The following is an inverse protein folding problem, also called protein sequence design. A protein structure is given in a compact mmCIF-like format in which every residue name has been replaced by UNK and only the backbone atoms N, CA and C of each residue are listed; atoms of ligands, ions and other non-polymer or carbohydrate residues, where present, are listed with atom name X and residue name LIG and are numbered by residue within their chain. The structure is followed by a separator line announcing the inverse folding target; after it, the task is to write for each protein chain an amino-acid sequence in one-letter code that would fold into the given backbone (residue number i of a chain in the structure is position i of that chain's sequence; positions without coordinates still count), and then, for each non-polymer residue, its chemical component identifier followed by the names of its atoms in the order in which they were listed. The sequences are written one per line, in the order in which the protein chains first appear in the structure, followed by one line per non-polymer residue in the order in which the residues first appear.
data_IF_944427023394
#
_entry.id   IF_944427023394
#
_cell.length_a   1.000
_cell.length_b   1.000
_cell.length_c   1.000
_cell.angle_alpha   90.00
_cell.angle_beta   90.00
_cell.angle_gamma   90.00
#
_symmetry.space_group_name_H-M   'P 1'
#
loop_
_entity.id
_entity.type
_entity.pdbx_description
1 polymer ?
#
# COMPACT_ATOMS: atom_id res chain seq x y z
N UNK A 1 4.76 11.67 -14.91
CA UNK A 1 4.43 12.56 -13.48
C UNK A 1 2.93 12.47 -13.73
N UNK A 2 2.39 12.05 -11.97
CA UNK A 2 0.75 12.63 -12.38
C UNK A 2 0.51 13.53 -12.04
N UNK A 3 -0.29 14.58 -13.41
CA UNK A 3 -0.64 15.96 -13.57
C UNK A 3 -1.91 16.07 -12.99
N UNK A 4 -2.71 14.80 -13.61
CA UNK A 4 -4.15 14.76 -13.51
C UNK A 4 -4.60 14.88 -11.82
N UNK A 5 -5.46 16.14 -11.18
CA UNK A 5 -6.00 16.06 -9.93
C UNK A 5 -7.14 14.90 -9.51
N UNK A 6 -7.49 14.70 -10.90
CA UNK A 6 -8.72 13.81 -11.02
C UNK A 6 -7.90 12.40 -10.56
N UNK A 7 -7.09 11.71 -11.24
CA UNK A 7 -6.24 10.62 -10.95
C UNK A 7 -5.37 10.93 -9.71
N UNK A 8 -5.03 11.83 -9.14
CA UNK A 8 -4.41 11.74 -7.97
C UNK A 8 -5.30 11.43 -6.79
N UNK A 9 -6.75 12.26 -6.69
CA UNK A 9 -7.47 11.92 -6.11
C UNK A 9 -7.65 10.32 -5.86
N UNK A 10 -8.21 9.31 -6.99
CA UNK A 10 -8.42 8.45 -7.53
C UNK A 10 -7.60 7.48 -6.83
N UNK A 11 -6.27 7.63 -6.66
CA UNK A 11 -4.98 7.24 -6.45
C UNK A 11 -4.85 6.92 -4.61
N UNK A 12 -5.02 8.51 -4.18
CA UNK A 12 -4.92 8.78 -3.00
C UNK A 12 -6.46 7.50 -1.91
N UNK A 13 -7.60 7.73 -2.49
CA UNK A 13 -8.69 7.10 -2.22
C UNK A 13 -8.60 5.68 -2.14
N UNK A 14 -8.02 5.24 -3.31
CA UNK A 14 -7.47 3.86 -3.53
C UNK A 14 -6.96 3.19 -2.66
N UNK A 15 -5.52 3.98 -2.15
CA UNK A 15 -4.38 3.62 -1.14
C UNK A 15 -5.44 3.48 0.15
N UNK A 16 -5.79 4.63 0.43
CA UNK A 16 -6.85 4.52 1.64
C UNK A 16 -7.65 3.64 2.44
N UNK A 17 -8.21 2.94 1.12
CA UNK A 17 -9.28 1.54 1.24
C UNK A 17 -8.56 0.69 1.69
N UNK A 18 -7.07 0.52 0.94
CA UNK A 18 -6.12 -0.65 0.85
C UNK A 18 -5.74 -0.72 2.21
N UNK A 19 -5.63 0.72 2.61
CA UNK A 19 -4.83 0.67 4.16
C UNK A 19 -5.98 0.16 5.38
N UNK A 20 -7.27 0.92 5.06
CA UNK A 20 -8.45 0.48 6.04
C UNK A 20 -8.46 -1.03 5.95
N UNK A 21 -7.79 -2.33 4.79
CA UNK A 21 -8.32 -3.61 5.29
C UNK A 21 -7.55 -4.50 5.84
N UNK A 22 -5.71 -3.43 6.50
CA UNK A 22 -4.93 -3.98 6.69
C UNK A 22 -5.21 -4.79 8.19
N UNK A 23 -5.90 -3.64 9.35
CA UNK A 23 -5.87 -4.37 10.56
C UNK A 23 -7.03 -6.08 10.34
N UNK A 24 -7.85 -6.22 9.83
CA UNK A 24 -8.40 -7.52 9.32
C UNK A 24 -7.61 -8.32 9.13
N UNK A 25 -6.96 -8.44 7.49
CA UNK A 25 -5.99 -8.91 7.07
C UNK A 25 -4.99 -9.15 8.07
N UNK A 26 -4.75 -8.41 9.09
CA UNK A 26 -3.15 -9.05 9.90
C UNK A 26 -3.78 -10.05 11.17
N UNK A 27 -5.10 -9.24 11.26
CA UNK A 27 -5.24 -10.60 12.44
C UNK A 27 -6.14 -11.73 11.91
N UNK A 28 -6.36 -12.08 10.61
CA UNK A 28 -6.88 -13.16 9.65
C UNK A 28 -5.19 -14.17 9.61
N UNK A 29 -4.04 -13.53 9.15
CA UNK A 29 -3.33 -13.92 8.55
C UNK A 29 -1.72 -14.31 9.27
N UNK A 30 -1.49 -13.16 10.32
CA UNK A 30 0.14 -13.18 9.97
C UNK A 30 0.20 -13.78 11.63
N UNK A 31 -0.78 -14.70 12.14
CA UNK A 31 0.02 -15.68 13.43
C UNK A 31 0.34 -17.14 12.45
N UNK A 32 0.06 -17.25 11.28
CA UNK A 32 0.25 -18.36 10.00
C UNK A 32 1.61 -17.48 9.44
N UNK A 33 1.78 -16.23 8.96
CA UNK A 33 3.04 -15.44 8.19
C UNK A 33 4.16 -15.59 9.11
N UNK A 34 3.90 -15.48 10.55
CA UNK A 34 5.01 -15.78 11.20
C UNK A 34 5.58 -16.94 11.76
N UNK A 35 5.51 -18.01 11.36
CA UNK A 35 5.46 -19.41 11.35
C UNK A 35 6.42 -19.70 10.14
N UNK A 36 6.26 -18.87 9.11
CA UNK A 36 7.10 -19.17 7.38
C UNK A 36 7.93 -17.84 8.03
N UNK A 37 7.75 -16.58 7.56
CA UNK A 37 8.50 -15.79 7.91
C UNK A 37 9.02 -15.08 9.38
N UNK A 38 10.31 -15.60 10.00
CA UNK A 38 11.01 -14.81 11.07
C UNK A 38 11.05 -13.17 10.75
N UNK A 39 10.76 -12.43 11.80
CA UNK A 39 10.99 -11.15 11.83
C UNK A 39 11.03 -10.74 13.85
N UNK A 40 12.05 -10.13 13.85
CA UNK A 40 12.58 -9.36 15.02
C UNK A 40 11.51 -8.22 15.13
N UNK A 41 11.25 -7.33 14.41
CA UNK A 41 10.52 -6.22 14.97
C UNK A 41 8.67 -6.17 14.18
N UNK A 42 7.94 -6.74 14.28
CA UNK A 42 6.58 -6.82 13.91
C UNK A 42 6.08 -6.06 13.17
N UNK A 43 5.91 -5.01 13.67
CA UNK A 43 6.09 -3.32 13.10
C UNK A 43 6.57 -3.04 11.90
N UNK A 44 8.13 -3.09 11.68
CA UNK A 44 8.80 -2.80 10.96
C UNK A 44 8.57 -3.65 9.63
N UNK A 45 8.63 -5.00 9.74
CA UNK A 45 8.41 -6.02 8.81
C UNK A 45 7.08 -6.03 8.25
N UNK A 46 6.20 -5.32 9.18
CA UNK A 46 4.95 -5.40 8.27
C UNK A 46 4.57 -4.08 7.53
N UNK A 47 5.63 -2.93 7.90
CA UNK A 47 5.24 -1.87 7.50
C UNK A 47 5.89 -1.76 5.53
N UNK A 48 7.34 -2.68 5.99
CA UNK A 48 7.71 -2.65 4.54
C UNK A 48 7.08 -3.85 3.44
N UNK A 49 6.49 -4.82 4.69
CA UNK A 49 5.42 -5.86 3.28
C UNK A 49 4.20 -5.05 2.74
N UNK A 50 3.98 -4.17 3.72
CA UNK A 50 2.45 -3.47 3.30
C UNK A 50 2.64 -2.39 2.30
N UNK A 51 3.89 -1.88 2.40
CA UNK A 51 4.28 -0.78 1.30
C UNK A 51 4.61 -1.20 -0.01
N UNK A 52 5.35 -2.55 -0.17
CA UNK A 52 5.45 -3.04 -1.01
C UNK A 52 4.18 -3.51 -1.48
N UNK A 53 3.43 -4.40 -1.45
CA UNK A 53 1.99 -4.63 -1.28
C UNK A 53 0.84 -3.99 -2.07
N UNK A 54 1.50 -2.74 -1.52
CA UNK A 54 0.07 -0.97 -2.05
C UNK A 54 0.73 -0.99 -2.62
N UNK A 55 1.90 -0.87 -2.95
CA UNK A 55 2.74 0.37 -4.09
C UNK A 55 2.52 -0.94 -5.45
N UNK A 56 2.23 -2.34 -5.54
CA UNK A 56 1.94 -3.36 -6.57
C UNK A 56 0.95 -2.84 -7.00
N UNK A 57 0.03 -3.14 -6.06
CA UNK A 57 -1.51 -3.08 -6.16
C UNK A 57 -1.74 -1.85 -7.23
N UNK A 58 -1.33 -0.75 -6.06
CA UNK A 58 -1.52 1.09 -7.24
C UNK A 58 -0.65 0.58 -8.44
N UNK A 59 0.07 0.44 -8.56
CA UNK A 59 0.44 0.01 -9.77
C UNK A 59 -0.40 -0.22 -11.21
N UNK A 60 -0.85 -1.54 -10.59
CA UNK A 60 -1.95 -2.02 -11.23
C UNK A 60 -2.95 -1.75 -11.76
N UNK A 61 -3.75 -0.36 -10.45
CA UNK A 61 -4.80 0.11 -10.82
C UNK A 61 -4.14 1.36 -11.69
N UNK A 62 -3.67 2.15 -11.49
CA UNK A 62 -3.31 3.24 -12.33
C UNK A 62 -3.14 3.15 -13.76
N UNK A 63 -2.57 1.66 -13.94
CA UNK A 63 -2.16 1.03 -15.39
C UNK A 63 -3.82 0.65 -15.93
N UNK A 64 -4.84 0.00 -14.96
CA UNK A 64 -5.70 -0.26 -15.72
C UNK A 64 -7.03 0.50 -15.73
N UNK A 65 -6.85 1.90 -14.86
CA UNK A 65 -7.88 2.48 -14.75
C UNK A 65 -7.52 4.03 -15.68
N UNK A 66 -6.46 4.08 -15.99
CA UNK A 66 -5.80 5.20 -17.30
C UNK A 66 -5.41 3.92 -18.70
N UNK A 67 -5.90 3.19 -18.67
CA UNK A 67 -5.66 2.22 -19.71
C UNK A 67 -4.05 3.02 -20.42
N UNK A 68 -3.15 2.76 -19.07
CA UNK A 68 -2.11 3.40 -19.79
C UNK A 68 -1.04 2.34 -20.62
N UNK A 69 -1.27 2.80 -22.22
CA UNK A 69 -1.35 2.20 -23.11
C UNK A 69 -0.11 1.92 -23.34
N UNK A 70 0.84 1.30 -23.83
CA UNK A 70 2.30 1.12 -24.64
C UNK A 70 2.73 2.37 -24.59
N UNK A 71 4.18 3.05 -24.09
CA UNK A 71 4.35 4.46 -23.60
C UNK A 71 4.25 4.98 -22.58
N UNK A 72 2.82 4.30 -21.65
CA UNK A 72 2.76 4.98 -20.48
C UNK A 72 3.72 5.22 -19.09
N UNK A 73 4.26 5.80 -19.44
CA UNK A 73 5.06 6.18 -18.05
C UNK A 73 4.64 6.13 -16.64
N UNK A 74 4.89 5.51 -15.90
CA UNK A 74 4.40 5.42 -14.15
C UNK A 74 5.82 5.22 -13.40
N UNK A 75 6.38 6.30 -12.87
CA UNK A 75 7.19 6.65 -12.14
C UNK A 75 6.77 5.68 -10.73
N UNK A 76 7.09 4.67 -10.35
CA UNK A 76 7.37 4.03 -9.22
C UNK A 76 7.54 4.93 -8.04
N UNK A 77 8.37 5.98 -8.06
CA UNK A 77 8.82 7.10 -7.11
C UNK A 77 7.98 7.71 -6.69
N UNK A 78 7.36 8.36 -7.69
CA UNK A 78 5.92 9.09 -7.47
C UNK A 78 4.86 8.02 -6.62
N UNK A 79 4.83 7.16 -7.39
CA UNK A 79 3.61 6.43 -5.98
C UNK A 79 4.39 5.63 -4.47
N UNK A 80 5.34 5.54 -4.49
CA UNK A 80 6.03 5.50 -3.50
C UNK A 80 5.80 7.06 -2.59
N UNK A 81 6.03 8.46 -3.32
CA UNK A 81 5.92 9.60 -2.33
C UNK A 81 4.26 9.63 -1.81
N UNK A 82 3.33 9.21 -2.69
CA UNK A 82 2.04 9.24 -2.32
C UNK A 82 1.74 8.55 -1.13
N UNK A 83 2.22 6.69 -1.07
CA UNK A 83 2.11 6.48 0.12
C UNK A 83 2.57 6.80 1.33
N UNK A 84 4.15 7.50 0.98
CA UNK A 84 4.33 7.64 2.15
C UNK A 84 3.65 9.53 2.81
N UNK A 85 2.68 9.79 2.27
CA UNK A 85 2.37 10.63 2.62
C UNK A 85 1.24 10.48 3.46
N UNK A 86 0.69 8.87 3.49
CA UNK A 86 -0.18 7.82 3.65
C UNK A 86 0.51 7.63 5.28
N UNK A 87 1.47 8.02 5.37
CA UNK A 87 2.85 6.45 6.58
C UNK A 87 2.28 6.39 7.69
N UNK A 88 1.21 7.65 8.72
CA UNK A 88 0.52 7.59 9.95
C UNK A 88 -0.59 6.86 10.01
N UNK A 89 -1.10 6.59 9.00
CA UNK A 89 -2.60 6.07 8.69
C UNK A 89 -2.09 4.36 8.17
N UNK A 90 -1.12 4.51 7.95
CA UNK A 90 -0.59 2.85 7.30
C UNK A 90 0.11 2.83 9.02
N UNK A 91 0.66 3.07 9.11
CA UNK A 91 1.46 2.46 10.61
C UNK A 91 0.66 2.26 11.45
N UNK A 92 -0.70 2.88 11.59
CA UNK A 92 -1.52 3.24 12.53
C UNK A 92 -2.68 1.78 12.65
N UNK A 93 -2.70 1.89 11.61
CA UNK A 93 -3.68 0.18 10.67
C UNK A 93 -2.76 -1.03 11.46
N UNK A 94 -1.50 -0.86 11.19
CA UNK A 94 -0.77 -2.23 11.08
C UNK A 94 -0.59 -2.18 12.81
N UNK A 95 -0.76 -1.02 13.46
CA UNK A 95 -0.46 -1.30 15.34
C UNK A 95 -2.02 -1.60 15.36
N UNK A 96 -3.44 -1.71 14.86
CA UNK A 96 -4.50 -1.77 15.17
C UNK A 96 -4.77 -3.19 14.66
N UNK A 97 -3.89 -4.01 14.01
CA UNK A 97 -3.82 -5.06 13.43
C UNK A 97 -3.37 -5.99 14.23
N UNK A 98 -2.24 -5.40 14.89
CA UNK A 98 -1.46 -6.30 16.07
C UNK A 98 -1.76 -6.37 17.54
N UNK A 99 -2.85 -5.49 17.90
CA UNK A 99 -3.01 -5.84 19.13
C UNK A 99 -4.26 -6.97 19.45
#
# INVERSE_FOLDING_TARGET
MITDASTLKSLNDYISRRIQEIPLEIKETFLETKKVWKCENELDFLYGYYVGKIEEATLHYLLKSTRASAGGYVDTFEIRGIIEEQRDALQNAIKTGLK
#
